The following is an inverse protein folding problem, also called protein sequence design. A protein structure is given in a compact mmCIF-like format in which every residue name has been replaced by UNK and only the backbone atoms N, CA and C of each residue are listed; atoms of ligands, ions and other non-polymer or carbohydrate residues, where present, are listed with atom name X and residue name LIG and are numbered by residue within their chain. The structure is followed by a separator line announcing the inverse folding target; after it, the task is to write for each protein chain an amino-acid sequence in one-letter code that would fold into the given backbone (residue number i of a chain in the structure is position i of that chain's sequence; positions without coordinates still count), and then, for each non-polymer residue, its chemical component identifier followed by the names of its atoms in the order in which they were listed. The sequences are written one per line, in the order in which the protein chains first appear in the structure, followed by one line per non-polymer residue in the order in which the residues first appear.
data_IF_492004847920
#
_entry.id   IF_492004847920
#
_cell.length_a   1.000
_cell.length_b   1.000
_cell.length_c   1.000
_cell.angle_alpha   90.00
_cell.angle_beta   90.00
_cell.angle_gamma   90.00
#
_symmetry.space_group_name_H-M   'P 1'
#
loop_
_entity.id
_entity.type
_entity.pdbx_description
1 polymer ?
#
# COMPACT_ATOMS: atom_id res chain seq x y z
N UNK A 1 16.37 19.28 -16.38
CA UNK A 1 17.49 20.31 -17.16
C UNK A 1 17.75 21.29 -16.95
N UNK A 2 17.30 22.63 -17.77
CA UNK A 2 16.90 23.97 -17.50
C UNK A 2 16.56 24.38 -16.13
N UNK A 3 14.95 24.03 -15.68
CA UNK A 3 14.40 24.15 -14.75
C UNK A 3 15.23 23.97 -13.28
N UNK A 4 16.02 22.48 -13.53
CA UNK A 4 17.19 21.60 -12.18
C UNK A 4 17.97 22.99 -11.94
N UNK A 5 18.85 23.23 -13.42
CA UNK A 5 19.74 24.41 -13.52
C UNK A 5 19.79 25.78 -12.98
N UNK A 6 18.74 25.86 -13.05
CA UNK A 6 17.71 27.58 -12.83
C UNK A 6 17.47 27.59 -11.26
N UNK A 7 17.41 25.96 -10.49
CA UNK A 7 17.14 25.67 -9.02
C UNK A 7 15.19 25.97 -8.51
N UNK A 8 14.95 25.92 -9.52
CA UNK A 8 12.89 25.99 -10.14
C UNK A 8 12.59 24.92 -9.63
N UNK A 9 12.05 24.66 -8.39
CA UNK A 9 11.31 23.55 -8.01
C UNK A 9 10.48 23.25 -8.89
N UNK A 10 10.44 22.01 -10.14
CA UNK A 10 9.34 21.98 -11.02
C UNK A 10 8.90 20.07 -10.72
N UNK A 11 7.80 19.52 -11.10
CA UNK A 11 7.67 18.52 -11.48
C UNK A 11 6.81 17.60 -11.86
N UNK A 12 7.15 16.62 -12.42
CA UNK A 12 6.16 16.01 -13.95
C UNK A 12 4.89 15.55 -13.26
N UNK A 13 4.27 15.51 -14.12
CA UNK A 13 2.38 14.97 -13.61
C UNK A 13 2.74 13.99 -14.45
N UNK A 14 2.80 13.06 -13.30
CA UNK A 14 3.30 11.70 -13.45
C UNK A 14 1.85 10.78 -13.83
N UNK A 15 1.27 9.79 -14.65
CA UNK A 15 0.68 8.51 -14.30
C UNK A 15 0.86 7.97 -13.45
N UNK A 16 -0.45 6.79 -13.26
CA UNK A 16 -0.76 5.55 -12.06
C UNK A 16 0.45 4.59 -12.43
N UNK A 17 0.81 4.54 -13.54
CA UNK A 17 2.18 3.49 -14.41
C UNK A 17 3.09 4.04 -13.83
N UNK A 18 3.25 5.14 -14.01
CA UNK A 18 5.14 5.89 -13.81
C UNK A 18 5.17 6.08 -12.27
N UNK A 19 3.91 6.21 -10.91
CA UNK A 19 3.80 6.19 -9.63
C UNK A 19 4.13 4.82 -9.15
N UNK A 20 3.33 4.25 -10.01
CA UNK A 20 3.97 2.50 -9.59
C UNK A 20 5.05 1.64 -9.51
N UNK A 21 5.83 2.32 -10.46
CA UNK A 21 7.29 2.16 -10.63
C UNK A 21 8.20 3.18 -9.71
N UNK A 22 7.52 4.40 -9.42
CA UNK A 22 8.45 5.43 -9.01
C UNK A 22 9.45 4.44 -7.40
N UNK A 23 10.65 5.05 -7.45
CA UNK A 23 11.59 4.53 -6.57
C UNK A 23 11.20 4.90 -5.19
N UNK A 24 10.74 6.41 -5.08
CA UNK A 24 10.09 6.74 -3.31
C UNK A 24 8.80 5.98 -2.99
N UNK A 25 7.62 5.45 -3.94
CA UNK A 25 6.69 4.90 -3.70
C UNK A 25 7.03 3.31 -3.16
N UNK A 26 6.54 2.96 -2.14
CA UNK A 26 6.83 1.47 -1.34
C UNK A 26 5.45 0.89 -1.99
N UNK A 27 5.94 -0.44 -2.75
CA UNK A 27 4.73 -1.40 -2.92
C UNK A 27 4.82 -2.04 -2.02
N UNK A 28 3.82 -3.35 -1.44
CA UNK A 28 3.28 -4.75 -0.65
C UNK A 28 2.49 -5.29 -1.59
N UNK A 29 3.11 -6.74 -1.56
CA UNK A 29 2.83 -7.98 -2.03
C UNK A 29 1.60 -8.36 -0.80
N UNK A 30 0.12 -8.73 -1.61
CA UNK A 30 -0.87 -9.28 0.08
C UNK A 30 -1.27 -10.74 -1.05
N UNK A 31 -1.18 -11.92 -0.18
CA UNK A 31 -1.83 -12.82 -0.39
C UNK A 31 -3.42 -12.87 0.13
N UNK A 32 -3.86 -12.96 -0.85
CA UNK A 32 -5.45 -13.34 -1.37
C UNK A 32 -6.18 -14.52 -1.77
N UNK A 33 -6.43 -15.76 -0.37
CA UNK A 33 -6.64 -17.16 -1.25
C UNK A 33 -5.64 -17.62 -1.93
N UNK A 34 -4.10 -17.34 -1.94
CA UNK A 34 -3.49 -18.15 -2.68
C UNK A 34 -3.08 -17.16 -4.47
N UNK A 35 -3.79 -15.90 -4.26
CA UNK A 35 -3.72 -15.29 -5.65
C UNK A 35 -2.79 -13.86 -4.22
N UNK A 36 -1.36 -13.45 -5.53
CA UNK A 36 -0.84 -12.45 -5.29
C UNK A 36 -1.43 -11.39 -5.69
N UNK A 37 -1.33 -10.14 -4.52
CA UNK A 37 -1.66 -8.80 -5.18
C UNK A 37 -0.50 -7.66 -5.30
N UNK A 38 -0.43 -7.51 -5.76
CA UNK A 38 0.30 -5.84 -5.98
C UNK A 38 -0.59 -5.20 -5.45
N UNK A 39 -0.09 -4.15 -4.55
CA UNK A 39 -0.31 -3.17 -4.19
C UNK A 39 0.05 -1.97 -3.61
N UNK A 40 -0.08 -0.65 -3.32
CA UNK A 40 0.75 0.19 -2.49
C UNK A 40 0.83 0.05 -1.22
N UNK A 41 1.75 0.12 -0.75
CA UNK A 41 2.32 0.11 0.82
C UNK A 41 2.39 1.41 1.87
N UNK A 42 2.04 1.33 2.90
CA UNK A 42 1.84 2.29 3.81
C UNK A 42 2.72 3.46 3.78
N UNK A 43 2.17 4.91 3.66
CA UNK A 43 3.57 5.71 3.43
C UNK A 43 4.68 5.84 4.26
N UNK A 44 4.04 5.74 5.68
CA UNK A 44 5.34 5.70 6.86
C UNK A 44 5.08 4.55 6.88
N UNK A 45 6.87 4.28 7.48
CA UNK A 45 7.63 3.18 8.07
C UNK A 45 6.91 3.32 9.32
N UNK A 46 6.33 2.12 9.93
CA UNK A 46 6.28 1.42 11.38
C UNK A 46 6.56 0.52 11.58
N UNK A 47 7.31 0.71 12.81
CA UNK A 47 8.21 -0.96 13.47
C UNK A 47 7.33 -2.04 13.36
N UNK A 48 6.09 -1.83 13.33
CA UNK A 48 5.37 -3.44 13.79
C UNK A 48 5.05 -4.00 12.40
N UNK A 49 4.77 -5.41 12.54
CA UNK A 49 4.40 -6.82 11.45
C UNK A 49 3.44 -6.10 11.06
N UNK A 50 3.53 -6.33 9.33
CA UNK A 50 2.75 -5.63 8.48
C UNK A 50 1.59 -6.95 7.85
N UNK A 51 0.21 -7.53 8.32
CA UNK A 51 -0.08 -8.66 7.92
C UNK A 51 -0.38 -8.46 6.38
N UNK A 52 0.43 -9.40 5.68
CA UNK A 52 0.25 -9.19 4.43
C UNK A 52 -1.03 -10.67 3.84
N UNK A 53 -1.64 -11.58 4.78
CA UNK A 53 -2.32 -12.14 4.15
C UNK A 53 -3.60 -10.81 4.42
N UNK A 54 -4.29 -11.30 3.46
CA UNK A 54 -5.99 -10.63 3.51
C UNK A 54 -7.21 -11.86 3.93
N UNK A 55 -7.97 -11.60 4.55
CA UNK A 55 -9.08 -12.36 5.09
C UNK A 55 -9.98 -12.65 3.91
N UNK A 56 -10.43 -13.80 4.29
CA UNK A 56 -11.92 -14.18 3.48
C UNK A 56 -13.14 -13.65 4.11
N UNK A 57 -14.26 -13.82 3.03
CA UNK A 57 -15.76 -13.44 3.13
C UNK A 57 -16.06 -13.94 4.71
N UNK A 58 -16.59 -13.25 5.64
CA UNK A 58 -16.61 -13.19 7.27
C UNK A 58 -15.50 -14.17 7.91
N UNK A 59 -14.24 -14.35 7.33
CA UNK A 59 -13.63 -15.32 8.32
C UNK A 59 -13.25 -14.62 9.50
N UNK A 60 -13.22 -13.43 9.87
CA UNK A 60 -13.60 -12.80 11.63
C UNK A 60 -15.01 -13.06 12.17
N UNK A 61 -15.87 -13.23 11.22
CA UNK A 61 -16.81 -12.73 11.68
C UNK A 61 -17.83 -13.08 12.88
N UNK A 62 -17.50 -14.42 13.13
CA UNK A 62 -17.90 -14.83 14.34
C UNK A 62 -17.21 -14.23 15.83
N UNK A 63 -16.31 -14.42 15.58
CA UNK A 63 -15.09 -13.55 16.80
C UNK A 63 -15.18 -12.36 16.82
N UNK A 64 -15.64 -11.41 15.97
CA UNK A 64 -16.07 -9.94 16.06
C UNK A 64 -17.40 -10.06 16.66
N UNK A 65 -18.32 -10.85 16.61
CA UNK A 65 -20.02 -10.74 16.73
C UNK A 65 -20.27 -11.31 18.46
N UNK A 66 -19.12 -12.19 18.63
CA UNK A 66 -18.20 -12.73 20.20
C UNK A 66 -18.14 -11.40 21.12
N UNK A 67 -17.28 -10.46 20.21
CA UNK A 67 -16.51 -9.79 21.48
C UNK A 67 -17.61 -8.12 21.43
N UNK A 68 -18.56 -8.04 20.58
CA UNK A 68 -19.71 -7.14 20.64
C UNK A 68 -20.82 -7.47 21.35
N UNK A 69 -21.24 -8.75 21.72
CA UNK A 69 -22.43 -9.80 22.02
C UNK A 69 -22.99 -9.07 24.00
N UNK A 70 -22.12 -8.89 24.06
CA UNK A 70 -22.35 -7.62 25.26
C UNK A 70 -23.17 -6.69 25.98
#
# INVERSE_FOLDING_TARGET
QLLDDAKIANACLSSVEDLSSHQLIRNLVADFGGTKVNMADLPVVTDGERPTLVPALDQHGESVRSEFAA
#
